data_IF_873229740315
#
_entry.id   IF_873229740315
#
_cell.length_a   1.000
_cell.length_b   1.000
_cell.length_c   1.000
_cell.angle_alpha   90.00
_cell.angle_beta   90.00
_cell.angle_gamma   90.00
#
_symmetry.space_group_name_H-M   'P 1'
#
loop_
_entity.id
_entity.type
_entity.pdbx_description
1 polymer ?
#
# COMPACT_ATOMS: atom_id res chain seq x y z
N UNK A 1 -24.54 -2.38 -6.30
CA UNK A 1 -24.32 -3.36 -7.04
C UNK A 1 -22.80 -3.44 -7.52
N UNK A 2 -22.51 -4.46 -7.46
CA UNK A 2 -21.15 -4.88 -8.01
C UNK A 2 -21.33 -4.37 -9.58
N UNK A 3 -20.09 -4.13 -9.89
CA UNK A 3 -19.84 -3.96 -11.30
C UNK A 3 -19.80 -5.08 -12.18
N UNK A 4 -20.56 -4.93 -13.27
CA UNK A 4 -20.81 -5.97 -14.52
C UNK A 4 -19.83 -6.16 -15.83
N UNK A 5 -18.78 -4.97 -15.66
CA UNK A 5 -18.04 -5.15 -16.50
C UNK A 5 -16.63 -5.03 -16.06
N UNK A 6 -15.39 -5.83 -16.69
CA UNK A 6 -14.27 -4.99 -16.42
C UNK A 6 -13.49 -3.58 -16.63
N UNK A 7 -12.99 -2.96 -16.49
CA UNK A 7 -12.40 -1.68 -15.78
C UNK A 7 -11.31 -1.90 -16.86
N UNK A 8 -10.71 -1.89 -18.02
CA UNK A 8 -9.48 -2.25 -18.99
C UNK A 8 -8.52 -0.66 -18.62
N UNK A 9 -8.78 0.09 -18.34
CA UNK A 9 -8.37 1.76 -17.57
C UNK A 9 -7.13 1.13 -16.22
N UNK A 10 -8.15 0.54 -15.22
CA UNK A 10 -7.42 0.37 -14.16
C UNK A 10 -6.86 -1.30 -14.59
N UNK A 11 -6.69 -1.87 -15.15
CA UNK A 11 -5.98 -3.23 -15.62
C UNK A 11 -4.97 -2.68 -16.08
N UNK A 12 -5.11 -1.94 -16.95
CA UNK A 12 -3.49 -1.26 -17.31
C UNK A 12 -3.09 -0.57 -15.90
N UNK A 13 -3.39 0.26 -15.27
CA UNK A 13 -2.52 1.10 -13.97
C UNK A 13 -2.40 -0.25 -13.11
N UNK A 14 -2.70 -1.60 -13.03
CA UNK A 14 -2.49 -2.52 -12.03
C UNK A 14 -1.29 -3.11 -12.83
N UNK A 15 -1.22 -2.99 -13.64
CA UNK A 15 0.21 -3.93 -14.72
C UNK A 15 1.27 -2.98 -14.38
N UNK A 16 0.99 -1.63 -14.12
CA UNK A 16 2.42 -1.34 -13.70
C UNK A 16 3.08 -1.31 -12.46
N UNK A 17 2.13 -1.57 -11.11
CA UNK A 17 2.53 -2.18 -10.28
C UNK A 17 3.15 -3.65 -9.82
N UNK A 18 4.21 -3.25 -8.92
CA UNK A 18 4.75 -4.29 -8.67
C UNK A 18 4.07 -5.35 -7.57
N UNK A 19 4.67 -6.84 -7.74
CA UNK A 19 3.97 -8.11 -6.91
C UNK A 19 2.66 -7.96 -7.17
N UNK A 20 1.87 -7.82 -8.81
CA UNK A 20 0.17 -8.24 -8.95
C UNK A 20 0.05 -9.08 -9.11
N UNK A 21 -0.32 -9.83 -8.57
CA UNK A 21 -0.82 -11.47 -9.28
C UNK A 21 -2.20 -10.88 -10.31
N UNK A 22 -1.56 -10.99 -11.66
CA UNK A 22 -2.24 -10.96 -12.88
C UNK A 22 -3.58 -11.69 -12.95
N UNK A 23 -4.64 -12.54 -12.41
CA UNK A 23 -5.54 -13.68 -12.36
C UNK A 23 -6.72 -12.91 -12.75
N UNK A 24 -7.38 -13.83 -13.55
CA UNK A 24 -9.19 -13.25 -13.48
C UNK A 24 -9.70 -12.70 -11.92
N UNK A 25 -9.68 -13.19 -11.44
CA UNK A 25 -10.27 -12.44 -10.04
C UNK A 25 -9.62 -12.10 -9.93
N UNK A 26 -8.53 -11.39 -9.53
CA UNK A 26 -7.87 -10.44 -9.55
C UNK A 26 -8.01 -8.64 -10.38
N UNK A 27 -8.50 -8.94 -11.95
CA UNK A 27 -9.07 -8.34 -12.69
C UNK A 27 -10.43 -7.68 -12.45
N UNK A 28 -11.02 -8.92 -11.73
CA UNK A 28 -12.60 -8.93 -11.05
C UNK A 28 -12.09 -7.87 -10.16
N UNK A 29 -11.68 -8.43 -9.04
CA UNK A 29 -11.52 -7.51 -7.55
C UNK A 29 -11.16 -5.84 -8.54
N UNK A 30 -10.34 -5.79 -8.91
CA UNK A 30 -9.70 -5.00 -10.06
C UNK A 30 -10.97 -3.92 -10.43
N UNK A 31 -11.93 -4.38 -10.92
CA UNK A 31 -12.99 -3.60 -11.93
C UNK A 31 -14.14 -3.22 -10.46
N UNK A 32 -14.29 -3.82 -9.11
CA UNK A 32 -15.05 -3.63 -8.36
C UNK A 32 -16.55 -4.85 -9.02
N UNK A 33 -15.97 -6.03 -9.85
CA UNK A 33 -16.58 -7.02 -9.99
C UNK A 33 -16.88 -8.03 -9.17
N UNK A 34 -17.19 -9.04 -9.13
CA UNK A 34 -17.85 -10.28 -8.09
C UNK A 34 -16.55 -10.91 -8.33
N UNK A 35 -15.51 -11.35 -7.51
CA UNK A 35 -14.47 -11.95 -7.53
C UNK A 35 -14.30 -13.42 -6.27
N UNK A 36 -13.79 -14.48 -6.77
CA UNK A 36 -13.26 -14.98 -5.57
C UNK A 36 -11.85 -15.14 -4.62
N UNK A 37 -12.05 -14.25 -3.42
CA UNK A 37 -10.93 -14.30 -2.89
C UNK A 37 -9.80 -15.44 -2.32
N UNK A 38 -10.49 -16.46 -2.15
CA UNK A 38 -9.80 -17.99 -1.96
C UNK A 38 -8.70 -18.50 -3.34
N UNK A 39 -8.48 -17.72 -4.32
CA UNK A 39 -8.55 -18.19 -5.59
C UNK A 39 -6.89 -18.49 -5.11
N UNK A 40 -5.76 -19.71 -5.15
CA UNK A 40 -4.78 -19.77 -4.70
C UNK A 40 -3.53 -18.70 -5.16
N UNK A 41 -3.70 -17.72 -6.54
CA UNK A 41 -2.46 -16.84 -6.53
C UNK A 41 -3.14 -15.78 -5.72
N UNK A 42 -4.41 -15.27 -5.68
CA UNK A 42 -4.64 -14.30 -4.97
C UNK A 42 -4.60 -14.52 -2.96
N UNK A 43 -4.69 -15.98 -2.65
CA UNK A 43 -4.45 -16.61 -1.35
C UNK A 43 -2.83 -16.31 -1.10
N UNK A 44 -1.89 -16.93 -2.21
CA UNK A 44 -0.31 -16.55 -2.19
C UNK A 44 0.16 -15.31 -2.30
N UNK A 45 -0.66 -14.23 -2.74
CA UNK A 45 0.24 -12.69 -3.26
C UNK A 45 -0.29 -12.14 -1.68
N UNK A 46 -1.68 -12.64 -1.16
CA UNK A 46 -2.08 -11.93 0.65
C UNK A 46 -0.89 -12.75 1.68
N UNK A 47 -0.66 -13.90 1.27
CA UNK A 47 0.60 -14.89 2.41
C UNK A 47 1.93 -14.08 2.36
N UNK A 48 2.26 -14.10 0.94
CA UNK A 48 3.59 -12.95 0.67
C UNK A 48 3.46 -11.47 0.94
N UNK A 49 2.19 -11.19 0.76
CA UNK A 49 1.99 -9.68 1.98
C UNK A 49 2.18 -9.40 2.99
N UNK A 50 1.73 -10.32 3.81
CA UNK A 50 1.93 -10.91 4.91
C UNK A 50 3.12 -10.50 5.58
N UNK A 51 3.75 -11.72 5.22
CA UNK A 51 5.06 -11.88 5.36
C UNK A 51 5.97 -10.80 5.55
N UNK A 52 5.77 -9.86 4.68
CA UNK A 52 6.63 -8.51 4.32
C UNK A 52 6.13 -7.77 4.92
N UNK A 53 4.68 -7.77 5.85
CA UNK A 53 4.11 -6.72 6.76
C UNK A 53 5.01 -6.97 7.91
N UNK A 54 4.83 -8.16 8.41
CA UNK A 54 5.37 -8.25 9.51
C UNK A 54 7.04 -8.45 9.19
N UNK A 55 7.67 -8.43 8.42
CA UNK A 55 9.15 -7.72 7.89
C UNK A 55 9.41 -6.29 8.55
N UNK A 56 8.55 -5.45 7.68
CA UNK A 56 8.15 -4.14 7.98
C UNK A 56 7.96 -3.50 9.28
N UNK A 57 7.02 -4.13 9.96
CA UNK A 57 7.04 -3.75 11.56
C UNK A 57 7.26 -4.13 12.38
N UNK A 58 8.25 -5.73 12.14
CA UNK A 58 9.41 -5.40 13.07
C UNK A 58 10.96 -5.39 13.00
N UNK A 59 10.73 -4.78 12.11
CA UNK A 59 12.19 -4.09 11.83
C UNK A 59 12.84 -3.17 13.51
N UNK A 60 13.64 -3.99 13.43
CA UNK A 60 14.76 -3.67 15.11
C UNK A 60 15.15 -2.43 14.87
N UNK A 61 14.62 -1.30 15.87
CA UNK A 61 15.04 -0.23 15.89
C UNK A 61 16.32 -0.42 16.99
N UNK A 62 17.04 -1.41 17.47
CA UNK A 62 17.55 -1.10 18.35
C UNK A 62 19.08 -1.66 17.62
N UNK A 63 19.06 -2.51 16.51
CA UNK A 63 20.45 -2.92 15.30
C UNK A 63 20.73 -2.40 14.17
N UNK A 64 19.71 -1.11 14.30
CA UNK A 64 19.55 -0.51 12.90
C UNK A 64 20.26 0.90 13.36
N UNK A 65 21.00 1.73 13.42
CA UNK A 65 21.56 3.07 13.67
C UNK A 65 20.32 4.52 12.83
N UNK A 66 20.01 5.27 14.05
CA UNK A 66 18.75 6.21 13.65
C UNK A 66 19.47 6.98 12.18
N UNK A 67 20.63 7.12 11.84
CA UNK A 67 20.25 7.63 10.34
C UNK A 67 20.07 6.47 9.23
N UNK A 68 20.68 4.89 9.74
CA UNK A 68 20.01 3.97 8.76
C UNK A 68 18.74 3.45 8.60
N UNK A 69 17.58 3.59 9.88
CA UNK A 69 16.52 3.47 9.77
C UNK A 69 15.33 3.67 8.73
N UNK A 70 15.68 5.13 8.51
CA UNK A 70 14.62 5.71 7.04
C UNK A 70 14.85 5.01 5.62
N UNK A 71 16.02 5.10 5.17
CA UNK A 71 16.57 3.92 3.93
C UNK A 71 16.06 2.59 4.56
N UNK A 72 16.63 1.62 5.52
CA UNK A 72 16.19 0.40 5.74
C UNK A 72 14.40 0.37 5.49
N UNK A 73 13.37 1.49 5.89
CA UNK A 73 12.35 1.23 6.15
C UNK A 73 11.92 1.59 5.03
N UNK A 74 12.31 2.34 4.10
CA UNK A 74 12.13 2.66 2.71
C UNK A 74 11.84 1.77 1.74
N UNK A 75 13.36 0.98 1.82
CA UNK A 75 13.59 -0.44 1.33
C UNK A 75 12.53 -1.20 1.49
N UNK A 76 12.02 -1.71 2.97
CA UNK A 76 11.05 -2.91 3.02
C UNK A 76 9.72 -2.03 2.79
N UNK A 77 9.53 -1.20 2.60
CA UNK A 77 8.44 -0.71 2.31
C UNK A 77 8.57 -0.26 0.70
N UNK A 78 9.12 -0.17 0.12
CA UNK A 78 9.35 -0.74 -1.80
C UNK A 78 9.11 -2.36 -2.14
N UNK A 79 9.40 -3.33 -1.10
CA UNK A 79 9.31 -4.34 -1.27
C UNK A 79 7.07 -4.53 -1.08
N UNK A 80 6.83 -3.71 -0.15
CA UNK A 80 5.08 -4.48 0.47
C UNK A 80 4.30 -3.80 -0.54
N UNK A 81 5.07 -2.23 -1.46
CA UNK A 81 3.90 -1.87 -1.48
C UNK A 81 4.44 -1.62 -3.31
N UNK A 82 2.80 -1.60 -4.16
CA UNK A 82 3.11 -1.53 -5.57
C UNK A 82 3.55 0.06 -6.33
N UNK A 83 3.95 0.74 -5.46
CA UNK A 83 5.07 1.92 -5.77
C UNK A 83 5.10 2.50 -4.40
N UNK A 84 6.34 3.16 -4.05
CA UNK A 84 6.53 4.31 -3.39
C UNK A 84 7.54 5.23 -3.92
N UNK A 85 7.27 6.38 -3.79
CA UNK A 85 8.12 7.69 -4.07
C UNK A 85 9.03 8.22 -3.05
N UNK A 86 10.01 9.06 -3.80
CA UNK A 86 11.55 9.28 -2.51
C UNK A 86 10.88 9.81 -1.48
N UNK A 87 11.55 10.18 -0.42
CA UNK A 87 11.33 11.16 0.87
C UNK A 87 10.07 10.24 1.31
N UNK A 88 9.35 9.25 1.11
CA UNK A 88 8.07 8.70 1.95
C UNK A 88 8.58 8.01 3.22
N UNK A 89 8.14 8.31 4.03
CA UNK A 89 7.95 7.71 5.36
C UNK A 89 7.02 7.47 5.90
N UNK A 90 6.87 6.34 6.87
CA UNK A 90 5.14 5.38 7.00
C UNK A 90 6.12 4.92 8.60
N UNK A 91 5.05 5.25 9.47
CA UNK A 91 5.33 4.81 10.96
C UNK A 91 4.36 3.24 11.18
N UNK A 92 5.65 2.54 11.54
CA UNK A 92 4.83 1.28 12.11
C UNK A 92 3.69 1.63 13.21
N UNK A 93 2.78 0.73 13.32
CA UNK A 93 2.69 -0.66 12.63
C UNK A 93 1.77 -0.35 11.25
N UNK A 94 2.06 -0.59 9.99
CA UNK A 94 1.38 -0.62 8.65
C UNK A 94 0.88 -2.59 8.76
N UNK A 95 -0.72 -1.69 7.84
CA UNK A 95 -1.20 -3.55 7.22
C UNK A 95 -1.70 -3.26 6.60
N UNK A 96 -1.11 -3.92 5.16
CA UNK A 96 -2.31 -3.83 3.61
C UNK A 96 -2.43 -5.60 3.53
N UNK A 97 -3.61 -6.00 2.77
CA UNK A 97 -3.62 -7.25 2.53
C UNK A 97 -3.10 -7.74 1.18
N UNK A 98 -2.79 -7.14 0.25
CA UNK A 98 -2.12 -7.11 -1.11
C UNK A 98 -1.24 -6.70 -1.15
N UNK A 99 -0.46 -5.27 -0.57
CA UNK A 99 0.25 -4.45 -0.84
C UNK A 99 0.55 -3.80 -2.40
N UNK A 100 0.51 -4.76 -3.04
CA UNK A 100 0.32 -3.90 -4.67
C UNK A 100 -0.61 -3.20 -5.11
N UNK A 101 -1.61 -3.26 -4.58
CA UNK A 101 -2.40 -2.32 -5.17
C UNK A 101 -2.29 -0.76 -4.50
N UNK A 102 -1.40 -0.72 -3.03
CA UNK A 102 -0.81 0.94 -2.72
C UNK A 102 -0.10 1.23 -3.59
N UNK A 103 -0.37 2.38 -3.78
CA UNK A 103 0.85 3.52 -4.39
C UNK A 103 1.16 4.84 -3.78
N UNK A 104 2.29 5.34 -3.32
CA UNK A 104 2.18 6.30 -2.28
C UNK A 104 3.42 7.13 -3.11
N UNK A 105 3.50 8.45 -3.07
CA UNK A 105 3.56 9.78 -3.31
C UNK A 105 5.08 9.49 -2.87
N UNK A 106 5.51 10.80 -3.56
CA UNK A 106 7.07 11.46 -3.13
C UNK A 106 6.79 12.32 -1.99
N UNK A 107 7.29 12.17 -0.90
CA UNK A 107 8.04 13.09 0.50
C UNK A 107 5.65 12.88 0.90
N UNK A 108 5.74 11.94 1.33
CA UNK A 108 4.46 11.53 1.98
C UNK A 108 5.27 11.06 3.00
N UNK A 109 4.34 12.11 4.59
CA UNK A 109 4.61 11.39 5.53
C UNK A 109 2.92 10.11 5.91
N UNK A 110 3.49 9.35 6.51
CA UNK A 110 1.81 8.47 6.82
C UNK A 110 2.30 8.00 8.87
N UNK A 111 1.51 8.55 9.17
CA UNK A 111 1.66 8.49 10.77
C UNK A 111 0.63 7.54 11.31
N UNK A 112 0.62 6.98 12.72
CA UNK A 112 0.64 6.30 13.39
C UNK A 112 -1.40 5.59 13.46
N UNK A 113 -1.92 4.22 13.20
CA UNK A 113 -3.32 3.91 12.59
C UNK A 113 -4.08 4.60 11.26
N UNK A 114 -3.26 4.46 10.02
CA UNK A 114 -3.82 4.49 8.84
C UNK A 114 -3.67 2.54 8.88
N UNK A 115 -5.39 2.37 9.00
CA UNK A 115 -5.58 0.82 7.71
C UNK A 115 -5.81 0.81 7.02
N UNK A 116 -5.03 1.20 5.72
CA UNK A 116 -5.96 1.47 4.56
C UNK A 116 -6.28 -0.23 4.12
N UNK A 117 -7.50 -0.42 4.26
CA UNK A 117 -8.51 -1.21 4.01
C UNK A 117 -9.03 -0.34 2.53
N UNK A 118 -7.75 -0.64 1.06
CA UNK A 118 -8.68 -0.02 -0.36
C UNK A 118 -8.50 -1.39 -0.98
N UNK A 119 -10.00 -1.62 -1.38
CA UNK A 119 -10.54 -2.56 -2.24
C UNK A 119 -10.18 -2.35 -3.74
N UNK A 120 -10.09 -0.77 -4.14
CA UNK A 120 -9.75 -0.16 -5.20
C UNK A 120 -10.02 1.42 -5.21
N UNK A 121 -9.01 1.74 -6.45
CA UNK A 121 -8.00 2.90 -5.89
C UNK A 121 -8.26 4.15 -5.46
N UNK A 122 -7.43 4.26 -4.46
CA UNK A 122 -7.70 6.41 -3.80
C UNK A 122 -6.82 6.30 -4.96
N UNK A 123 -6.78 7.30 -6.06
CA UNK A 123 -5.68 8.37 -6.54
C UNK A 123 -5.57 9.54 -5.83
N UNK A 124 -4.25 8.93 -4.75
CA UNK A 124 -4.31 9.87 -3.54
C UNK A 124 -2.91 11.00 -4.46
N UNK A 125 -4.26 12.19 -5.10
CA UNK A 125 -3.30 13.51 -5.45
C UNK A 125 -2.82 14.08 -4.06
N UNK A 126 -1.45 14.50 -4.34
CA UNK A 126 -0.91 15.31 -3.26
C UNK A 126 -1.89 16.55 -3.37
N UNK A 127 -2.05 17.20 -1.78
CA UNK A 127 -1.37 17.89 -1.32
C UNK A 127 -1.50 18.19 0.64
N UNK A 128 -0.11 18.44 0.72
CA UNK A 128 0.46 19.51 2.05
C UNK A 128 0.26 18.81 3.38
N UNK A 129 1.14 18.11 4.39
CA UNK A 129 0.92 18.19 5.41
C UNK A 129 -0.22 18.47 5.93
N UNK A 130 -0.57 17.57 6.56
CA UNK A 130 -1.97 17.93 8.07
C UNK A 130 -0.97 18.15 8.97
N UNK A 131 -0.51 19.08 9.73
CA UNK A 131 -0.57 19.43 10.50
C UNK A 131 -1.58 20.04 11.58
N UNK A 132 -1.89 20.06 12.94
CA UNK A 132 -2.91 20.40 13.10
C UNK A 132 -3.18 21.80 13.90
N UNK A 133 -4.13 22.34 13.05
CA UNK A 133 -4.62 23.56 13.02
C UNK A 133 -4.40 24.31 14.75
N UNK A 134 -3.57 24.91 15.21
CA UNK A 134 -3.65 25.56 16.07
C UNK A 134 -4.76 26.68 16.64
N UNK A 135 -5.47 26.56 17.52
CA UNK A 135 -6.91 27.46 17.60
C UNK A 135 -6.42 28.81 18.41
N UNK A 136 -5.31 29.59 18.53
CA UNK A 136 -4.96 30.32 18.73
C UNK A 136 -4.25 31.05 18.02
N UNK A 137 -4.95 32.53 17.51
CA UNK A 137 -4.35 33.90 17.20
C UNK A 137 -5.29 34.91 17.11
N UNK A 138 -5.68 36.18 17.85
CA UNK A 138 -6.77 36.80 18.27
C UNK A 138 -7.13 37.68 16.67
#
# INVERSE_FOLDING_TARGET
MAATEKRPEIIALARDLQGVPMCEDYERMISGMMYNPTTPQLSEARHLCRGRTADYNNLDTKTVSYEEIGPARHALLSKLVGRVGPGTFVEPPFYVDYGCNTVIGENCFINWKLVPIYIFPPQLHSPNTLSPSNPYTP
#
